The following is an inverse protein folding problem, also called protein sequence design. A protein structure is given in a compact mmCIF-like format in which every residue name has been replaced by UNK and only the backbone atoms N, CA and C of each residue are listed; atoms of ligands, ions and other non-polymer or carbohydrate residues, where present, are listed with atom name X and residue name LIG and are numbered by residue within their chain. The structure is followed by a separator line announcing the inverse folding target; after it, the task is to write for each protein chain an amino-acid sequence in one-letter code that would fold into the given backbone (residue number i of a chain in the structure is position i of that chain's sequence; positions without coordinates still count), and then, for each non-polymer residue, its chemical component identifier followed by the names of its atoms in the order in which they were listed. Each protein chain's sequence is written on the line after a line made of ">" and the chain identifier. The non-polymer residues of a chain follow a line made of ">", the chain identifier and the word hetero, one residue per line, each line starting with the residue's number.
data_IF_372082453647
#
_entry.id   IF_372082453647
#
_cell.length_a   1.000
_cell.length_b   1.000
_cell.length_c   1.000
_cell.angle_alpha   90.00
_cell.angle_beta   90.00
_cell.angle_gamma   90.00
#
_symmetry.space_group_name_H-M   'P 1'
#
loop_
_entity.id
_entity.type
_entity.pdbx_description
1 polymer ?
#
# COMPACT_ATOMS: atom_id res chain seq x y z
N UNK A 1 57.60 38.38 16.02
CA UNK A 1 56.91 38.29 17.27
C UNK A 1 55.45 37.47 17.18
N UNK A 2 55.09 36.61 17.71
CA UNK A 2 53.82 35.66 18.19
C UNK A 2 53.16 36.39 18.82
N UNK A 3 51.98 36.56 18.22
CA UNK A 3 50.94 37.22 19.43
C UNK A 3 50.78 36.51 20.93
N UNK A 4 51.60 35.43 20.92
CA UNK A 4 50.55 34.55 21.82
C UNK A 4 51.93 33.82 22.46
N UNK A 5 52.53 34.91 23.62
CA UNK A 5 53.57 34.16 23.78
C UNK A 5 53.37 33.45 25.63
N UNK A 6 52.38 33.81 25.84
CA UNK A 6 51.91 32.92 27.49
C UNK A 6 51.11 31.94 27.49
N UNK A 7 51.26 30.93 27.90
CA UNK A 7 49.67 30.04 28.39
C UNK A 7 49.49 30.52 28.85
N UNK A 8 48.88 31.57 29.81
CA UNK A 8 47.89 32.12 30.26
C UNK A 8 47.12 32.57 29.23
N UNK A 9 46.98 33.34 28.13
CA UNK A 9 46.63 33.75 26.85
C UNK A 9 45.64 32.90 26.87
N UNK A 10 45.99 31.66 26.43
CA UNK A 10 45.26 30.65 26.15
C UNK A 10 44.01 30.06 27.00
N UNK A 11 44.70 30.44 28.26
CA UNK A 11 43.42 29.46 29.58
C UNK A 11 42.21 30.98 29.73
N UNK A 12 42.65 31.84 29.45
CA UNK A 12 42.09 33.41 29.39
C UNK A 12 41.21 33.36 28.26
N UNK A 13 41.17 32.69 26.91
CA UNK A 13 40.57 32.79 26.12
C UNK A 13 39.65 31.36 26.23
N UNK A 14 40.33 30.67 26.80
CA UNK A 14 39.48 29.44 27.01
C UNK A 14 38.42 30.06 28.55
N UNK A 15 38.28 30.37 29.11
CA UNK A 15 37.56 31.23 30.25
C UNK A 15 36.75 32.29 29.49
N UNK A 16 37.49 32.80 28.98
CA UNK A 16 36.27 34.53 28.22
C UNK A 16 35.27 33.11 27.17
N UNK A 17 35.94 32.23 26.29
CA UNK A 17 34.28 31.68 25.88
C UNK A 17 34.08 30.52 26.52
N UNK A 18 34.10 30.10 27.53
CA UNK A 18 33.47 29.28 28.07
C UNK A 18 32.96 30.19 29.15
N UNK A 19 32.86 30.87 29.33
CA UNK A 19 31.59 32.09 30.17
C UNK A 19 30.59 32.19 29.70
N UNK A 20 30.19 33.49 29.39
CA UNK A 20 28.98 33.81 28.55
C UNK A 20 28.38 33.24 27.21
N UNK A 21 29.77 33.07 26.77
CA UNK A 21 29.45 32.97 24.75
C UNK A 21 29.12 31.08 24.75
N UNK A 22 29.68 30.41 25.53
CA UNK A 22 29.97 28.98 25.24
C UNK A 22 28.08 28.53 25.61
N UNK A 23 27.52 29.27 26.89
CA UNK A 23 25.69 28.98 26.77
C UNK A 23 24.90 29.21 25.57
N UNK A 24 26.01 30.66 25.00
CA UNK A 24 24.87 31.31 23.98
C UNK A 24 25.14 30.41 22.61
N UNK A 25 26.31 29.90 22.06
CA UNK A 25 26.23 28.97 21.70
C UNK A 25 25.85 27.75 21.59
N UNK A 26 25.96 26.88 22.51
CA UNK A 26 25.09 25.58 23.03
C UNK A 26 23.39 25.77 22.81
N UNK A 27 22.88 27.08 23.22
CA UNK A 27 21.45 27.57 22.69
C UNK A 27 20.99 27.38 21.08
N UNK A 28 22.10 28.25 20.67
CA UNK A 28 22.09 28.44 19.33
C UNK A 28 21.93 27.07 18.50
N UNK A 29 22.83 26.33 18.61
CA UNK A 29 23.60 24.88 18.31
C UNK A 29 22.19 23.95 18.65
N UNK A 30 21.16 24.17 19.81
CA UNK A 30 19.98 23.34 20.24
C UNK A 30 19.28 23.51 19.13
N UNK A 31 18.98 24.86 18.97
CA UNK A 31 17.77 25.49 17.93
C UNK A 31 18.17 25.47 16.80
N UNK A 32 19.67 25.07 16.43
CA UNK A 32 19.66 24.80 14.91
C UNK A 32 19.47 22.68 14.95
N UNK A 33 19.93 22.22 16.16
CA UNK A 33 19.77 20.59 15.92
C UNK A 33 18.20 20.42 16.23
N UNK A 34 17.18 21.20 16.79
CA UNK A 34 15.61 21.30 16.81
C UNK A 34 15.24 21.30 15.28
N UNK A 35 15.63 21.69 14.40
CA UNK A 35 15.42 22.42 13.38
C UNK A 35 15.55 21.26 12.08
N UNK A 36 16.68 20.57 12.67
CA UNK A 36 17.58 19.35 11.61
C UNK A 36 16.89 18.47 11.93
N UNK A 37 16.59 17.81 13.19
CA UNK A 37 15.73 17.10 13.54
C UNK A 37 13.80 17.14 12.94
N UNK A 38 13.52 18.14 12.65
CA UNK A 38 12.11 18.63 12.20
C UNK A 38 12.35 18.16 10.53
N UNK A 39 13.54 18.20 9.92
CA UNK A 39 13.58 18.41 8.59
C UNK A 39 13.66 16.78 8.27
N UNK A 40 14.53 16.42 9.31
CA UNK A 40 14.87 14.74 8.78
C UNK A 40 13.20 14.13 8.93
N UNK A 41 13.27 14.36 10.67
CA UNK A 41 11.81 13.48 10.35
C UNK A 41 10.74 13.88 9.15
N UNK A 42 10.65 14.94 8.59
CA UNK A 42 9.70 15.00 7.25
C UNK A 42 10.33 14.30 5.99
N UNK A 43 11.59 14.69 6.35
CA UNK A 43 12.49 13.81 5.18
C UNK A 43 12.33 11.94 5.05
N UNK A 44 12.11 11.34 5.93
CA UNK A 44 12.26 10.36 6.77
C UNK A 44 10.60 9.45 6.18
N UNK A 45 9.86 10.49 6.78
CA UNK A 45 8.88 9.85 6.09
C UNK A 45 8.36 10.35 5.04
N UNK A 46 9.11 11.23 4.02
CA UNK A 46 8.66 10.89 2.58
C UNK A 46 9.37 10.08 1.77
N UNK A 47 10.61 9.62 2.25
CA UNK A 47 11.47 8.02 1.88
C UNK A 47 10.57 6.91 2.14
N UNK A 48 9.92 6.78 3.35
CA UNK A 48 9.18 5.85 3.77
C UNK A 48 8.18 5.74 3.23
N UNK A 49 7.21 6.95 2.78
CA UNK A 49 5.89 7.02 1.74
C UNK A 49 6.32 6.76 0.32
N UNK A 50 7.55 7.17 -0.08
CA UNK A 50 7.65 7.07 -1.83
C UNK A 50 8.26 5.25 -1.61
N UNK A 51 8.72 4.61 -0.58
CA UNK A 51 8.95 3.22 -0.54
C UNK A 51 7.88 2.36 -1.20
N UNK A 52 7.00 2.71 0.00
CA UNK A 52 5.56 2.21 0.46
C UNK A 52 4.66 2.06 -0.92
N UNK A 53 4.85 3.06 -1.83
CA UNK A 53 4.07 3.47 -3.17
C UNK A 53 4.93 2.89 -4.26
N UNK A 54 6.50 2.73 -4.48
CA UNK A 54 6.96 1.83 -5.47
C UNK A 54 6.60 0.39 -5.36
N UNK A 55 6.85 0.01 -3.82
CA UNK A 55 7.01 -1.48 -3.49
C UNK A 55 5.36 -1.93 -4.16
N UNK A 56 4.75 -1.10 -3.44
CA UNK A 56 2.86 -1.42 -3.67
C UNK A 56 2.60 -1.43 -4.78
N UNK A 57 3.07 -0.38 -5.73
CA UNK A 57 2.64 -0.68 -7.47
C UNK A 57 3.54 -1.78 -8.19
N UNK A 58 4.42 -2.37 -7.42
CA UNK A 58 5.28 -3.39 -7.76
C UNK A 58 4.52 -4.68 -7.63
N UNK A 59 4.21 -5.06 -6.71
CA UNK A 59 3.43 -5.79 -6.18
C UNK A 59 2.33 -6.15 -6.90
N UNK A 60 1.24 -5.30 -6.71
CA UNK A 60 0.09 -4.69 -7.12
C UNK A 60 0.24 -5.05 -8.93
N UNK A 61 0.79 -4.93 -9.32
CA UNK A 61 1.14 -5.10 -10.80
C UNK A 61 1.90 -6.29 -11.08
N UNK A 62 2.89 -7.12 -9.87
CA UNK A 62 2.90 -8.81 -10.59
C UNK A 62 2.07 -9.32 -9.94
N UNK A 63 1.02 -9.33 -9.25
CA UNK A 63 0.24 -9.87 -8.63
C UNK A 63 -1.25 -9.90 -10.20
N UNK A 64 -1.44 -8.77 -10.47
CA UNK A 64 -2.26 -8.45 -11.74
C UNK A 64 -1.78 -8.91 -12.86
N UNK A 65 -0.36 -9.38 -13.46
CA UNK A 65 0.28 -9.92 -14.21
C UNK A 65 -0.42 -11.49 -13.90
N UNK A 66 -0.11 -12.22 -12.70
CA UNK A 66 -0.11 -13.42 -12.52
C UNK A 66 -1.52 -13.67 -12.06
N UNK A 67 -2.35 -13.00 -11.54
CA UNK A 67 -4.10 -13.14 -11.91
C UNK A 67 -4.71 -13.66 -13.56
N UNK A 68 -4.60 -12.36 -14.22
CA UNK A 68 -4.45 -12.29 -15.95
C UNK A 68 -4.08 -13.49 -16.73
N UNK A 69 -2.96 -13.87 -16.65
CA UNK A 69 -2.30 -14.57 -16.68
C UNK A 69 -2.65 -16.24 -16.06
N UNK A 70 -3.40 -16.67 -14.68
CA UNK A 70 -4.17 -17.66 -14.62
C UNK A 70 -5.40 -17.50 -15.02
N UNK A 71 -6.14 -16.67 -15.13
CA UNK A 71 -7.81 -16.32 -15.92
C UNK A 71 -7.83 -16.66 -16.88
N UNK A 72 -6.81 -16.09 -17.92
CA UNK A 72 -6.55 -16.30 -19.48
C UNK A 72 -5.86 -18.30 -20.10
N UNK A 73 -5.81 -19.28 -18.76
CA UNK A 73 -5.46 -20.32 -18.79
C UNK A 73 -6.79 -21.39 -18.81
N UNK A 74 -6.79 -22.71 -20.35
CA UNK A 74 -7.98 -23.44 -19.92
C UNK A 74 -7.79 -23.65 -18.98
N UNK A 75 -8.59 -24.35 -18.32
CA UNK A 75 -9.22 -25.31 -17.16
C UNK A 75 -9.49 -27.05 -18.55
N UNK A 76 -9.17 -27.57 -17.34
CA UNK A 76 -9.65 -29.47 -17.72
C UNK A 76 -10.47 -29.66 -18.94
N UNK A 77 -11.49 -28.39 -18.66
CA UNK A 77 -12.52 -28.93 -20.10
C UNK A 77 -12.23 -27.99 -21.17
N UNK A 78 -10.97 -27.09 -21.40
CA UNK A 78 -10.63 -26.36 -22.22
C UNK A 78 -11.17 -24.99 -22.56
N UNK A 79 -12.30 -24.19 -21.44
CA UNK A 79 -12.97 -23.07 -21.27
C UNK A 79 -12.04 -22.71 -20.41
N UNK A 80 -11.85 -21.23 -20.57
CA UNK A 80 -10.79 -20.21 -20.20
C UNK A 80 -11.53 -19.93 -18.46
N UNK A 81 -10.79 -20.18 -17.59
CA UNK A 81 -11.05 -19.45 -16.45
C UNK A 81 -11.95 -18.38 -15.94
N UNK A 82 -11.46 -17.45 -17.06
CA UNK A 82 -12.13 -16.16 -16.67
C UNK A 82 -13.88 -16.46 -17.25
N UNK A 83 -13.99 -17.51 -18.12
CA UNK A 83 -15.35 -17.38 -18.50
C UNK A 83 -16.49 -18.15 -17.59
N UNK A 84 -15.37 -19.32 -17.39
CA UNK A 84 -16.13 -20.31 -16.02
C UNK A 84 -16.74 -19.32 -14.66
N UNK A 85 -15.83 -18.47 -14.31
CA UNK A 85 -15.96 -17.70 -13.51
C UNK A 85 -17.03 -16.76 -13.31
N UNK A 86 -17.00 -15.82 -14.55
CA UNK A 86 -18.00 -15.21 -14.97
C UNK A 86 -19.59 -15.67 -15.09
N UNK A 87 -19.64 -16.85 -15.46
CA UNK A 87 -20.77 -17.07 -15.74
C UNK A 87 -21.31 -18.36 -14.08
N UNK A 88 -20.43 -18.37 -13.79
CA UNK A 88 -20.72 -19.43 -12.74
C UNK A 88 -20.83 -18.29 -11.59
N UNK A 89 -20.59 -17.05 -11.16
CA UNK A 89 -20.72 -15.99 -10.02
C UNK A 89 -21.01 -15.10 -10.60
N UNK A 90 -20.68 -14.13 -11.85
CA UNK A 90 -20.82 -12.66 -12.50
C UNK A 90 -22.17 -12.30 -12.73
N UNK A 91 -23.23 -13.17 -12.70
CA UNK A 91 -24.79 -13.29 -13.47
C UNK A 91 -25.88 -13.42 -11.85
N UNK A 92 -24.83 -13.55 -10.51
CA UNK A 92 -25.34 -13.75 -9.27
C UNK A 92 -25.70 -11.82 -8.89
N UNK A 93 -27.31 -11.84 -8.59
CA UNK A 93 -27.39 -10.66 -7.66
C UNK A 93 -27.36 -11.12 -6.00
N UNK A 94 -27.28 -10.03 -5.48
CA UNK A 94 -26.69 -10.43 -4.00
C UNK A 94 -27.82 -10.99 -3.07
N UNK A 95 -28.81 -11.24 -3.25
CA UNK A 95 -29.90 -12.12 -2.90
C UNK A 95 -29.46 -13.70 -3.05
N UNK A 96 -29.01 -13.75 -4.44
CA UNK A 96 -28.53 -15.06 -5.45
C UNK A 96 -27.12 -15.76 -4.06
N UNK A 97 -26.55 -14.31 -4.28
CA UNK A 97 -24.84 -15.07 -3.94
C UNK A 97 -25.49 -15.41 -2.28
N UNK A 98 -26.01 -14.56 -1.37
CA UNK A 98 -26.39 -14.79 0.09
C UNK A 98 -27.01 -16.36 -0.02
N UNK A 99 -27.80 -16.37 -0.98
CA UNK A 99 -28.42 -18.45 -0.46
C UNK A 99 -27.41 -19.12 -0.98
N UNK A 100 -26.44 -18.73 -1.96
CA UNK A 100 -25.48 -20.09 -2.96
C UNK A 100 -24.11 -20.15 -2.37
N UNK A 101 -23.85 -18.90 -0.87
CA UNK A 101 -22.85 -18.64 -0.98
C UNK A 101 -21.20 -19.47 -0.31
N UNK A 102 -22.08 -20.90 0.23
CA UNK A 102 -21.18 -21.82 0.75
C UNK A 102 -20.84 -22.62 -0.49
N UNK A 103 -21.94 -22.50 -1.39
CA UNK A 103 -21.80 -23.37 -2.48
C UNK A 103 -20.39 -22.83 -3.63
N UNK A 104 -20.56 -21.18 -3.63
CA UNK A 104 -19.84 -20.74 -4.72
C UNK A 104 -18.56 -20.70 -3.58
N UNK A 105 -18.44 -20.77 -2.76
CA UNK A 105 -16.76 -20.11 -1.97
C UNK A 105 -16.39 -21.77 -1.60
N UNK A 106 -17.04 -22.69 -2.12
CA UNK A 106 -16.35 -24.08 -2.31
C UNK A 106 -16.09 -24.44 -3.27
N UNK A 107 -16.86 -24.12 -4.25
CA UNK A 107 -16.17 -24.11 -5.83
C UNK A 107 -15.04 -23.30 -5.92
N UNK A 108 -14.85 -22.20 -5.09
CA UNK A 108 -13.91 -21.30 -5.62
C UNK A 108 -12.41 -21.98 -5.13
N UNK A 109 -12.86 -21.98 -3.66
CA UNK A 109 -11.51 -22.94 -2.96
C UNK A 109 -11.09 -23.97 -3.26
N UNK A 110 -11.60 -24.71 -3.80
CA UNK A 110 -11.37 -26.19 -4.71
C UNK A 110 -11.14 -26.18 -5.60
N UNK A 111 -11.42 -25.20 -6.65
CA UNK A 111 -11.71 -25.31 -8.22
C UNK A 111 -10.10 -24.22 -8.42
N UNK A 112 -10.24 -23.12 -7.94
CA UNK A 112 -9.55 -22.33 -8.14
C UNK A 112 -8.64 -21.21 -7.31
N UNK A 113 -8.32 -21.74 -6.37
CA UNK A 113 -7.20 -21.26 -5.11
C UNK A 113 -6.52 -20.28 -5.75
N UNK A 114 -5.78 -20.19 -6.42
CA UNK A 114 -4.67 -19.29 -7.03
C UNK A 114 -5.06 -17.66 -7.18
N UNK A 115 -6.45 -18.13 -8.00
CA UNK A 115 -6.97 -16.60 -8.54
C UNK A 115 -7.53 -16.01 -7.24
N UNK A 116 -8.13 -16.51 -6.28
CA UNK A 116 -8.18 -15.61 -5.02
C UNK A 116 -7.27 -15.29 -4.41
N UNK A 117 -6.49 -16.35 -4.10
CA UNK A 117 -4.95 -15.68 -4.00
C UNK A 117 -4.39 -14.50 -3.66
N UNK A 118 -4.18 -14.30 -5.52
CA UNK A 118 -4.18 -12.92 -5.87
C UNK A 118 -4.55 -12.30 -5.90
N UNK A 119 -6.29 -12.27 -5.97
CA UNK A 119 -7.23 -11.19 -6.03
C UNK A 119 -6.79 -10.67 -4.42
N UNK A 120 -7.06 -11.66 -3.29
CA UNK A 120 -6.58 -10.78 -2.06
C UNK A 120 -5.42 -10.27 -1.80
N UNK A 121 -4.33 -10.36 -2.15
CA UNK A 121 -3.01 -9.95 -2.09
C UNK A 121 -3.62 -8.25 -3.08
N UNK A 122 -4.09 -8.35 -3.96
CA UNK A 122 -4.29 -7.14 -4.67
C UNK A 122 -5.39 -6.06 -4.10
N UNK A 123 -6.26 -6.86 -3.32
CA UNK A 123 -6.53 -6.28 -2.49
C UNK A 123 -6.29 -5.22 -1.22
N UNK A 124 -5.83 -6.33 -0.46
CA UNK A 124 -4.47 -6.08 0.51
C UNK A 124 -3.94 -4.38 0.10
N UNK A 125 -3.09 -4.55 -0.61
CA UNK A 125 -2.17 -3.56 -1.35
C UNK A 125 -3.23 -2.27 -1.85
N UNK A 126 -4.38 -2.36 -2.40
CA UNK A 126 -5.54 -1.41 -2.52
C UNK A 126 -5.66 -1.09 -1.20
N UNK A 127 -6.00 -1.40 0.25
CA UNK A 127 -6.10 -1.13 1.25
C UNK A 127 -5.43 -0.73 2.10
N UNK A 128 -4.01 -0.76 1.68
CA UNK A 128 -3.05 -0.02 2.03
C UNK A 128 -2.88 1.27 1.62
N UNK A 129 -3.23 1.16 0.28
CA UNK A 129 -3.38 3.08 -0.12
C UNK A 129 -4.50 3.65 -0.04
N UNK A 130 -5.83 3.05 0.31
CA UNK A 130 -7.00 3.59 0.91
C UNK A 130 -7.01 4.28 2.45
N UNK A 131 -6.47 3.25 3.23
CA UNK A 131 -5.82 3.65 4.51
C UNK A 131 -5.09 5.09 4.58
N UNK A 132 -4.19 5.99 3.54
CA UNK A 132 -3.86 6.79 4.14
C UNK A 132 -4.54 8.01 3.34
N UNK A 133 -4.74 9.33 3.88
CA UNK A 133 -5.92 10.12 3.40
C UNK A 133 -4.82 11.10 2.56
N UNK A 134 -3.84 10.86 1.96
CA UNK A 134 -3.21 11.71 1.59
C UNK A 134 -3.17 12.02 -0.29
N UNK A 135 -3.02 12.86 -0.92
CA UNK A 135 -2.92 13.09 -2.29
C UNK A 135 -2.63 11.87 -3.18
N UNK A 136 -1.63 11.68 -2.73
CA UNK A 136 -0.53 11.02 -3.58
C UNK A 136 -0.98 9.57 -3.41
N UNK A 137 -1.16 9.06 -2.19
CA UNK A 137 -1.98 7.76 -1.88
C UNK A 137 -3.24 7.24 -2.99
N UNK A 138 -4.15 8.36 -2.92
CA UNK A 138 -5.64 8.36 -3.50
C UNK A 138 -5.29 8.26 -4.82
N UNK A 139 -4.21 9.39 -5.61
CA UNK A 139 -4.17 9.00 -6.95
C UNK A 139 -3.45 8.01 -7.18
N UNK A 140 -2.59 7.19 -6.59
CA UNK A 140 -2.04 5.96 -6.58
C UNK A 140 -3.29 4.98 -6.76
N UNK A 141 -4.01 5.12 -5.89
CA UNK A 141 -5.21 4.09 -6.25
C UNK A 141 -6.12 4.23 -6.75
N UNK A 142 -6.57 5.40 -7.45
CA UNK A 142 -7.08 5.68 -8.34
C UNK A 142 -6.89 5.27 -9.53
N UNK A 143 -4.93 5.32 -10.34
CA UNK A 143 -4.42 4.65 -11.30
C UNK A 143 -4.34 3.23 -10.59
N UNK A 144 -4.25 2.52 -9.93
CA UNK A 144 -4.49 1.03 -9.85
C UNK A 144 -5.90 0.51 -10.18
N UNK A 145 -7.06 1.16 -9.42
CA UNK A 145 -8.36 1.16 -10.24
C UNK A 145 -7.95 0.45 -11.23
N UNK A 146 -8.04 1.68 -11.97
CA UNK A 146 -8.09 2.00 -13.17
C UNK A 146 -7.19 1.01 -14.09
N UNK A 147 -5.84 1.18 -14.17
CA UNK A 147 -5.04 -0.65 -14.35
C UNK A 147 -5.84 -1.96 -14.47
N UNK A 148 -6.30 -2.00 -13.19
CA UNK A 148 -6.96 -3.41 -12.30
C UNK A 148 -7.80 -3.45 -13.84
N UNK A 149 -9.26 -2.36 -13.91
CA UNK A 149 -10.30 -2.82 -14.32
C UNK A 149 -10.04 -2.68 -16.11
N UNK A 150 -8.60 -2.14 -16.48
CA UNK A 150 -8.29 -2.01 -17.84
C UNK A 150 -7.74 -3.48 -18.22
N UNK A 151 -7.13 -4.53 -17.64
CA UNK A 151 -6.63 -5.51 -17.79
C UNK A 151 -7.64 -6.90 -17.46
N UNK A 152 -8.26 -6.43 -16.46
CA UNK A 152 -8.73 -7.64 -15.82
C UNK A 152 -10.66 -7.77 -16.84
N UNK A 153 -10.87 -6.40 -17.29
CA UNK A 153 -12.66 -5.77 -17.14
C UNK A 153 -13.12 -6.20 -16.17
N UNK A 154 -13.84 -4.60 -16.32
CA UNK A 154 -14.51 -4.54 -15.15
C UNK A 154 -15.47 -5.41 -14.06
N UNK A 155 -16.25 -6.25 -15.62
CA UNK A 155 -17.16 -7.42 -14.94
C UNK A 155 -16.40 -8.42 -14.30
N UNK A 156 -15.08 -8.42 -14.64
CA UNK A 156 -14.23 -9.89 -14.16
C UNK A 156 -14.01 -9.19 -12.31
N UNK A 157 -14.05 -7.79 -12.85
CA UNK A 157 -13.25 -7.14 -11.13
C UNK A 157 -14.48 -7.58 -10.33
N UNK A 158 -16.06 -6.77 -10.68
CA UNK A 158 -16.72 -7.02 -9.92
C UNK A 158 -17.72 -8.37 -9.84
N UNK A 159 -16.87 -9.62 -10.48
CA UNK A 159 -16.89 -11.15 -10.50
C UNK A 159 -16.55 -11.26 -9.45
N UNK A 160 -14.98 -10.52 -9.04
CA UNK A 160 -13.84 -11.13 -8.31
C UNK A 160 -14.32 -10.46 -6.70
N UNK A 161 -14.85 -9.32 -6.60
CA UNK A 161 -15.27 -9.05 -5.69
C UNK A 161 -16.35 -9.43 -5.17
N UNK A 162 -17.11 -10.28 -5.41
CA UNK A 162 -18.54 -10.96 -5.28
C UNK A 162 -18.42 -12.05 -4.86
N UNK A 163 -17.00 -12.69 -5.44
CA UNK A 163 -17.08 -14.45 -4.97
C UNK A 163 -15.87 -13.71 -3.81
N UNK A 164 -15.41 -12.91 -3.44
CA UNK A 164 -14.51 -12.22 -2.25
C UNK A 164 -15.81 -12.64 -0.94
N UNK A 165 -16.88 -11.63 -1.26
CA UNK A 165 -18.40 -11.89 -0.77
C UNK A 165 -18.41 -12.68 0.22
N UNK A 166 -18.74 -13.85 -0.31
CA UNK A 166 -18.92 -15.47 -0.48
C UNK A 166 -17.72 -15.80 0.52
N UNK A 167 -16.28 -15.43 0.02
CA UNK A 167 -15.74 -16.23 0.92
C UNK A 167 -15.54 -15.66 2.18
N UNK A 168 -15.66 -14.41 2.29
CA UNK A 168 -15.36 -13.47 3.60
C UNK A 168 -16.64 -12.97 4.43
N UNK A 169 -17.84 -14.14 4.30
CA UNK A 169 -19.48 -13.38 5.01
C UNK A 169 -19.04 -12.81 6.80
N UNK A 170 -17.85 -13.24 6.92
CA UNK A 170 -17.49 -13.00 8.64
C UNK A 170 -17.12 -11.63 8.77
N UNK A 171 -16.30 -11.46 8.31
CA UNK A 171 -15.31 -10.20 8.03
C UNK A 171 -16.19 -8.57 8.03
N UNK A 172 -16.10 -7.96 9.09
CA UNK A 172 -17.06 -6.45 9.76
C UNK A 172 -16.51 -5.42 8.78
N UNK A 173 -15.33 -6.04 7.75
CA UNK A 173 -15.02 -4.30 6.69
C UNK A 173 -14.24 -4.99 5.30
N UNK A 174 -15.58 -5.09 4.86
CA UNK A 174 -15.02 -5.82 3.57
C UNK A 174 -15.53 -4.14 2.54
N UNK A 175 -13.81 -3.89 2.12
CA UNK A 175 -13.79 -2.98 1.18
C UNK A 175 -14.37 -3.53 -0.12
N UNK A 176 -14.94 -3.29 -0.95
CA UNK A 176 -15.35 -3.85 -2.08
C UNK A 176 -14.94 -3.12 -3.07
N UNK A 177 -13.84 -2.74 -4.12
CA UNK A 177 -13.85 -1.50 -4.97
C UNK A 177 -14.40 -1.35 -6.28
N UNK A 178 -15.44 -2.55 -6.76
CA UNK A 178 -15.48 -2.72 -8.03
C UNK A 178 -16.89 -2.77 -8.16
N UNK A 179 -17.60 -3.39 -6.96
CA UNK A 179 -19.04 -3.59 -6.64
C UNK A 179 -19.63 -2.93 -5.40
N UNK A 180 -20.63 -2.09 -5.38
CA UNK A 180 -21.22 -1.34 -5.17
C UNK A 180 -22.69 -1.86 -5.15
N UNK A 181 -23.79 -2.06 -4.60
CA UNK A 181 -25.09 -2.13 -4.14
C UNK A 181 -25.75 -1.36 -3.55
#
# INVERSE_FOLDING_TARGET
>A
MGLWGKHSDWAELGAFFSGVYSPLIAFLALLVLSRQKKAQDKMDKHYYDTAFLVENKKELHYYLERLEEYLDKPDQSGVLIRDKLLTSVGLHSKEQLDIHNKEISNFIYFTHPKAMRYWLAIKTGLQGLDSINEASYKNQLAGSLLKISTVLSYEMCVTLDKISYCSDYKSPKQCFYFWHE
#
